data_IF_917866761618
#
_entry.id   IF_917866761618
#
_cell.length_a   1.000
_cell.length_b   1.000
_cell.length_c   1.000
_cell.angle_alpha   90.00
_cell.angle_beta   90.00
_cell.angle_gamma   90.00
#
_symmetry.space_group_name_H-M   'P 1'
#
loop_
_entity.id
_entity.type
_entity.pdbx_description
1 polymer ?
#
# COMPACT_ATOMS: atom_id res chain seq x y z
N UNK A 1 7.24 6.55 3.06
CA UNK A 1 6.24 7.34 2.07
C UNK A 1 6.54 9.18 2.35
N UNK A 2 7.19 10.23 1.94
CA UNK A 2 6.65 11.33 2.26
C UNK A 2 5.18 11.98 2.27
N UNK A 3 5.21 12.93 2.64
CA UNK A 3 3.77 13.64 2.46
C UNK A 3 3.09 13.92 0.83
N UNK A 4 4.09 13.71 -0.39
CA UNK A 4 3.55 13.63 -1.57
C UNK A 4 3.50 12.33 -1.86
N UNK A 5 3.71 11.26 -1.29
CA UNK A 5 3.83 9.75 -2.01
C UNK A 5 5.52 9.38 -2.55
N UNK A 6 6.62 10.34 -2.46
CA UNK A 6 7.62 10.13 -2.77
C UNK A 6 8.36 9.27 -1.95
N UNK A 7 9.46 8.20 -2.25
CA UNK A 7 10.27 7.59 -1.34
C UNK A 7 11.56 8.12 -1.20
N UNK A 8 11.74 8.81 -1.91
CA UNK A 8 13.40 8.99 -2.16
C UNK A 8 13.58 10.33 -1.61
N UNK A 9 13.15 11.10 -1.68
CA UNK A 9 12.99 12.36 -0.33
C UNK A 9 13.34 12.44 0.81
N UNK A 10 12.39 11.49 1.92
CA UNK A 10 12.69 11.26 3.03
C UNK A 10 13.53 10.17 3.28
N UNK A 11 13.76 9.39 2.32
CA UNK A 11 14.76 8.59 2.38
C UNK A 11 16.20 9.10 2.69
N UNK A 12 16.53 10.03 1.61
CA UNK A 12 17.80 10.92 1.55
C UNK A 12 18.02 11.56 2.58
N UNK A 13 16.96 11.97 3.00
CA UNK A 13 16.78 13.06 4.37
C UNK A 13 16.87 12.71 5.82
N UNK A 14 16.94 11.04 5.62
CA UNK A 14 16.63 10.55 7.24
C UNK A 14 18.40 10.31 7.79
N UNK A 15 18.54 10.70 9.08
CA UNK A 15 19.74 10.73 9.79
C UNK A 15 19.21 9.61 10.67
N UNK A 16 18.81 9.06 11.53
CA UNK A 16 18.15 8.43 12.29
C UNK A 16 16.91 7.83 12.81
N UNK A 17 16.93 6.77 13.62
CA UNK A 17 15.66 5.91 13.95
C UNK A 17 15.80 5.56 15.47
N UNK A 18 15.46 5.89 16.18
CA UNK A 18 14.99 5.66 17.68
C UNK A 18 14.10 4.73 17.99
N UNK A 19 14.40 3.66 18.47
CA UNK A 19 13.65 2.79 19.18
C UNK A 19 13.24 2.44 20.60
N UNK A 20 12.40 3.09 20.94
CA UNK A 20 11.90 2.79 22.77
C UNK A 20 11.05 1.44 23.02
N UNK A 21 11.40 0.70 23.31
CA UNK A 21 10.73 -0.95 23.84
C UNK A 21 10.13 -0.46 24.77
N UNK A 22 9.00 -0.96 25.27
CA UNK A 22 8.32 -0.85 26.59
C UNK A 22 7.68 -2.49 27.38
N UNK A 23 8.38 -3.57 26.42
CA UNK A 23 7.74 -4.54 26.56
C UNK A 23 6.19 -4.79 26.89
N UNK A 24 5.47 -5.13 27.83
CA UNK A 24 3.99 -5.24 28.35
C UNK A 24 3.59 -4.05 29.24
N UNK A 25 4.41 -3.05 29.18
CA UNK A 25 3.90 -1.84 30.13
C UNK A 25 4.13 -0.58 29.58
N UNK A 26 3.93 0.24 30.02
CA UNK A 26 4.06 2.27 29.93
C UNK A 26 5.24 2.89 30.39
N UNK A 27 6.29 1.79 30.97
CA UNK A 27 7.85 2.48 31.15
C UNK A 27 8.94 2.12 29.53
N UNK A 28 9.69 3.10 29.65
CA UNK A 28 10.34 2.32 28.28
C UNK A 28 11.51 1.67 29.25
N UNK A 29 11.85 0.35 29.06
CA UNK A 29 13.00 -1.02 29.02
C UNK A 29 14.11 -0.74 28.62
N UNK A 30 13.88 -0.07 27.43
CA UNK A 30 15.24 0.27 26.53
C UNK A 30 14.98 0.48 25.25
N UNK A 31 16.18 1.67 25.23
CA UNK A 31 16.23 2.34 23.76
C UNK A 31 17.24 2.43 22.65
N UNK A 32 17.20 1.76 21.69
CA UNK A 32 18.24 1.73 20.81
C UNK A 32 18.05 2.93 19.94
N UNK A 33 19.78 2.95 19.18
CA UNK A 33 19.87 3.76 17.99
C UNK A 33 20.04 2.94 16.92
N UNK A 34 19.31 3.07 15.68
CA UNK A 34 19.71 2.12 14.14
C UNK A 34 20.74 3.02 13.36
N UNK A 35 21.98 2.23 12.99
CA UNK A 35 23.12 2.79 11.72
C UNK A 35 21.77 2.23 10.54
N UNK A 36 21.78 3.14 9.68
CA UNK A 36 21.20 2.93 8.62
C UNK A 36 22.01 2.19 7.66
N UNK A 37 21.11 1.18 6.73
CA UNK A 37 21.94 0.09 6.19
C UNK A 37 22.81 -1.00 7.19
N UNK A 38 22.66 -1.01 8.14
CA UNK A 38 23.37 -2.29 8.73
C UNK A 38 22.49 -2.48 9.73
N UNK A 39 21.55 -1.52 10.69
CA UNK A 39 20.25 -2.09 11.29
C UNK A 39 19.15 -1.48 11.26
N UNK A 40 18.97 -1.40 9.91
CA UNK A 40 17.97 -0.50 9.44
C UNK A 40 18.16 -0.88 7.92
N UNK A 41 16.82 -1.35 7.04
CA UNK A 41 17.07 -1.52 5.85
C UNK A 41 15.42 -1.36 5.26
N UNK A 42 15.71 -0.33 4.26
CA UNK A 42 14.46 0.56 3.28
C UNK A 42 14.01 -0.33 2.51
N UNK A 43 13.31 -1.40 2.64
CA UNK A 43 12.46 -2.05 1.32
C UNK A 43 11.53 -0.71 1.11
N UNK A 44 10.98 -1.40 -0.34
CA UNK A 44 9.29 -0.46 -0.87
C UNK A 44 8.35 -1.12 0.26
N UNK A 45 8.85 -1.92 0.94
CA UNK A 45 7.46 -3.64 1.04
C UNK A 45 7.66 -3.53 2.28
N UNK A 46 8.82 -3.70 3.38
CA UNK A 46 9.80 -4.96 4.25
C UNK A 46 9.14 -3.70 5.61
N UNK A 47 9.11 -2.07 5.44
CA UNK A 47 8.98 -1.30 6.39
C UNK A 47 10.39 -0.91 7.09
N UNK A 48 10.96 -0.22 8.41
CA UNK A 48 12.23 -0.62 9.02
C UNK A 48 12.14 -1.93 10.33
N UNK A 49 13.25 -2.66 9.83
CA UNK A 49 12.99 -3.51 11.01
C UNK A 49 14.42 -3.62 11.63
N UNK A 50 13.91 -4.05 13.05
CA UNK A 50 15.43 -3.50 13.72
C UNK A 50 15.92 -5.45 13.80
N UNK A 51 17.23 -5.50 13.61
CA UNK A 51 17.76 -6.76 13.71
C UNK A 51 18.35 -7.43 15.38
N UNK A 52 17.33 -7.95 15.98
CA UNK A 52 17.48 -8.14 17.39
C UNK A 52 18.47 -9.40 17.81
N UNK A 53 17.92 -10.01 17.51
CA UNK A 53 18.16 -11.87 17.57
C UNK A 53 19.97 -11.98 17.82
N UNK A 54 20.80 -10.56 17.19
CA UNK A 54 21.96 -10.95 16.88
C UNK A 54 23.22 -9.84 16.71
N UNK A 55 22.44 -9.36 17.53
CA UNK A 55 22.99 -7.68 17.17
C UNK A 55 23.39 -7.41 18.74
N UNK A 56 24.91 -7.12 18.76
CA UNK A 56 25.88 -6.79 19.56
C UNK A 56 25.43 -5.67 20.44
N UNK A 57 24.75 -4.40 19.49
CA UNK A 57 24.64 -3.06 19.82
C UNK A 57 22.41 -2.86 20.24
N UNK A 58 22.13 -3.99 19.90
CA UNK A 58 20.11 -4.02 20.12
C UNK A 58 20.01 -5.22 21.12
N UNK A 59 20.52 -5.18 22.30
CA UNK A 59 20.51 -6.50 22.83
C UNK A 59 18.66 -6.00 23.63
N UNK A 60 18.15 -7.33 23.74
CA UNK A 60 16.93 -7.04 24.60
C UNK A 60 17.36 -7.26 25.96
N UNK A 61 16.32 -6.08 26.85
CA UNK A 61 16.24 -7.02 28.42
C UNK A 61 16.10 -7.97 28.73
N UNK A 62 16.96 -8.80 29.61
CA UNK A 62 16.72 -10.16 30.06
C UNK A 62 15.41 -10.39 30.66
N UNK A 63 14.95 -11.76 29.80
CA UNK A 63 13.73 -12.45 30.00
C UNK A 63 12.48 -11.57 29.34
N UNK A 64 13.18 -10.98 28.03
CA UNK A 64 12.37 -10.30 26.92
C UNK A 64 12.48 -11.01 25.82
N UNK A 65 11.55 -11.10 24.95
CA UNK A 65 11.97 -11.68 23.48
C UNK A 65 11.39 -10.41 22.25
N UNK A 66 10.93 -9.33 23.25
CA UNK A 66 10.97 -8.11 22.03
C UNK A 66 9.53 -7.96 21.62
N UNK A 67 8.43 -9.45 22.14
CA UNK A 67 6.74 -8.90 21.68
C UNK A 67 6.64 -7.85 23.30
N UNK A 68 5.60 -6.53 22.52
CA UNK A 68 4.87 -5.65 23.38
C UNK A 68 5.10 -4.50 22.82
N UNK A 69 4.88 -3.46 23.35
CA UNK A 69 4.86 -2.14 22.70
C UNK A 69 5.76 -1.05 22.69
N UNK A 70 6.32 -1.05 21.59
CA UNK A 70 6.87 -0.28 20.95
C UNK A 70 6.81 0.73 20.00
N UNK A 71 8.38 2.02 20.02
CA UNK A 71 7.46 3.08 19.78
C UNK A 71 9.02 3.28 18.59
N UNK A 72 9.03 4.17 17.67
CA UNK A 72 9.54 4.21 16.83
C UNK A 72 9.60 5.86 16.11
N UNK A 73 10.73 6.51 16.28
CA UNK A 73 10.81 8.19 15.82
C UNK A 73 11.98 7.75 14.96
N UNK A 74 11.44 8.45 14.26
CA UNK A 74 12.06 8.84 12.36
C UNK A 74 12.58 10.44 12.65
N UNK A 75 13.64 10.85 12.43
CA UNK A 75 14.63 12.13 12.63
C UNK A 75 15.34 12.33 11.15
N UNK A 76 14.52 13.48 10.27
CA UNK A 76 15.14 13.70 8.78
C UNK A 76 14.95 14.99 8.72
N UNK A 77 16.44 15.57 8.05
CA UNK A 77 16.65 16.91 7.36
C UNK A 77 15.34 17.31 6.82
N UNK A 78 14.90 18.55 7.38
CA UNK A 78 13.96 19.29 6.57
C UNK A 78 12.47 18.71 7.04
N UNK A 79 12.52 18.08 7.61
CA UNK A 79 11.32 16.75 8.16
C UNK A 79 10.63 17.25 9.75
N UNK A 80 9.50 17.56 10.12
CA UNK A 80 9.33 16.94 11.25
C UNK A 80 9.18 15.77 11.87
N UNK A 81 9.90 15.52 13.13
CA UNK A 81 10.29 14.00 14.09
C UNK A 81 8.51 13.24 13.45
N UNK A 82 9.26 12.35 13.18
CA UNK A 82 7.21 11.20 12.86
C UNK A 82 7.53 9.90 13.97
N UNK A 83 6.26 10.20 14.84
CA UNK A 83 6.55 8.81 15.37
C UNK A 83 5.66 8.06 15.09
N UNK A 84 6.08 6.56 15.54
CA UNK A 84 5.28 5.58 14.86
C UNK A 84 4.73 3.86 16.22
N UNK A 85 3.55 3.78 16.50
CA UNK A 85 3.91 3.00 17.80
C UNK A 85 2.95 2.06 17.30
N UNK A 86 3.61 0.71 17.40
CA UNK A 86 2.87 -0.61 17.56
C UNK A 86 3.16 -1.82 18.61
N UNK A 87 2.37 -2.47 19.07
CA UNK A 87 2.61 -3.78 19.41
C UNK A 87 3.02 -5.45 18.31
N UNK A 88 4.36 -5.57 18.92
CA UNK A 88 4.78 -6.63 18.40
C UNK A 88 4.20 -7.59 18.93
N UNK A 89 3.80 -8.51 18.32
CA UNK A 89 3.74 -9.84 18.72
C UNK A 89 4.73 -10.80 18.20
N UNK A 90 4.36 -12.60 18.76
CA UNK A 90 5.42 -13.63 18.34
C UNK A 90 5.25 -13.27 16.50
N UNK A 91 4.44 -13.20 15.84
CA UNK A 91 3.94 -13.10 14.32
C UNK A 91 5.79 -12.09 13.80
N UNK A 92 5.93 -10.94 14.57
CA UNK A 92 6.43 -9.96 14.34
C UNK A 92 8.14 -9.98 14.62
N UNK A 93 8.33 -11.21 15.39
CA UNK A 93 9.38 -11.04 15.35
C UNK A 93 10.20 -12.43 14.40
N UNK A 94 11.40 -12.04 14.04
CA UNK A 94 12.04 -13.14 13.43
C UNK A 94 12.78 -14.11 13.89
N UNK A 95 12.22 -15.07 14.15
CA UNK A 95 12.87 -16.52 15.03
C UNK A 95 13.43 -17.27 13.99
N UNK A 96 14.69 -17.78 14.28
CA UNK A 96 15.23 -19.01 13.51
C UNK A 96 14.93 -19.98 12.67
N UNK A 97 14.87 -20.43 11.65
CA UNK A 97 13.64 -20.89 11.77
C UNK A 97 14.89 -22.25 10.72
N UNK A 98 14.70 -23.54 11.07
CA UNK A 98 15.32 -24.66 10.73
C UNK A 98 14.60 -24.66 9.12
N UNK A 99 16.02 -24.39 8.12
CA UNK A 99 15.25 -24.27 7.01
C UNK A 99 15.42 -25.84 5.78
N UNK A 100 15.16 -27.11 7.06
CA UNK A 100 15.13 -27.86 6.08
C UNK A 100 13.20 -28.09 6.35
N UNK A 101 12.60 -27.41 7.17
CA UNK A 101 11.02 -27.16 7.39
C UNK A 101 10.41 -26.30 6.12
N UNK A 102 11.41 -25.61 5.40
CA UNK A 102 10.66 -24.45 4.28
C UNK A 102 10.64 -25.31 2.77
N UNK A 103 9.42 -25.22 2.53
CA UNK A 103 9.08 -26.08 1.45
C UNK A 103 9.09 -24.72 0.48
N UNK A 104 10.62 -25.26 -0.55
CA UNK A 104 10.65 -24.28 -1.33
C UNK A 104 10.53 -24.66 -3.26
N UNK A 105 9.80 -25.85 -3.31
CA UNK A 105 8.81 -25.90 -4.85
C UNK A 105 8.29 -25.31 -5.35
N UNK A 106 7.36 -24.15 -4.82
CA UNK A 106 6.74 -22.98 -4.97
C UNK A 106 7.98 -21.99 -5.67
N UNK A 107 8.80 -21.73 -4.76
CA UNK A 107 9.49 -20.53 -5.26
C UNK A 107 10.56 -21.28 -6.33
N UNK A 108 10.82 -22.52 -6.40
CA UNK A 108 11.66 -22.99 -7.88
C UNK A 108 10.90 -23.37 -8.81
N UNK A 109 9.72 -23.56 -8.97
CA UNK A 109 8.62 -23.61 -10.14
C UNK A 109 8.29 -22.02 -10.92
N UNK A 110 8.28 -21.24 -9.77
CA UNK A 110 8.06 -19.36 -10.04
C UNK A 110 9.38 -18.93 -11.06
N UNK A 111 10.82 -19.70 -10.63
CA UNK A 111 11.79 -19.23 -10.76
C UNK A 111 11.84 -20.12 -12.55
N UNK A 112 11.54 -21.02 -12.89
CA UNK A 112 11.53 -21.89 -13.67
C UNK A 112 10.68 -20.92 -14.51
N UNK A 113 9.03 -20.82 -14.38
CA UNK A 113 8.37 -19.94 -15.23
C UNK A 113 9.23 -18.05 -15.74
N UNK A 114 9.77 -17.87 -14.87
CA UNK A 114 10.57 -16.66 -15.24
C UNK A 114 11.94 -17.12 -16.70
N UNK A 115 12.36 -17.96 -16.12
CA UNK A 115 13.08 -18.99 -17.33
C UNK A 115 13.02 -19.34 -18.73
N UNK A 116 11.57 -19.70 -18.56
CA UNK A 116 10.86 -20.07 -19.88
C UNK A 116 10.16 -18.60 -20.60
N UNK A 117 10.41 -17.16 -20.01
CA UNK A 117 9.77 -16.61 -20.52
C UNK A 117 10.94 -15.44 -21.88
N UNK A 118 10.61 -15.11 -23.09
CA UNK A 118 11.16 -14.38 -23.51
C UNK A 118 11.36 -13.12 -23.26
N UNK A 119 13.00 -12.11 -22.51
CA UNK A 119 12.62 -10.83 -22.40
C UNK A 119 12.13 -10.29 -23.12
N UNK A 120 12.29 -10.42 -25.07
CA UNK A 120 11.91 -9.56 -25.92
C UNK A 120 10.24 -9.47 -25.89
N UNK A 121 10.06 -10.11 -25.78
CA UNK A 121 8.55 -9.99 -25.85
C UNK A 121 7.72 -9.16 -24.99
N UNK A 122 8.65 -8.54 -24.28
CA UNK A 122 8.02 -7.52 -22.94
C UNK A 122 8.38 -6.25 -22.61
N UNK A 123 8.13 -5.27 -22.51
CA UNK A 123 8.44 -4.06 -22.16
C UNK A 123 9.81 -3.47 -21.46
N UNK A 124 10.44 -3.24 -21.29
CA UNK A 124 12.04 -2.89 -20.40
C UNK A 124 11.06 -2.83 -18.95
N UNK A 125 9.75 -1.81 -18.91
CA UNK A 125 9.85 -1.50 -17.45
C UNK A 125 8.86 -2.60 -16.77
N UNK A 126 8.32 -3.95 -17.36
CA UNK A 126 7.28 -4.52 -17.00
C UNK A 126 8.48 -5.41 -16.85
N UNK A 127 9.79 -6.21 -17.93
CA UNK A 127 10.56 -7.09 -17.38
C UNK A 127 11.36 -6.64 -16.17
N UNK A 128 11.61 -5.37 -16.00
CA UNK A 128 12.80 -5.22 -14.66
C UNK A 128 12.29 -5.15 -13.48
N UNK A 129 10.63 -4.97 -13.33
CA UNK A 129 9.84 -5.78 -11.97
C UNK A 129 10.08 -7.37 -11.87
N UNK A 130 10.15 -8.08 -13.68
CA UNK A 130 10.25 -9.48 -13.24
C UNK A 130 11.48 -9.45 -12.30
N UNK A 131 12.51 -9.16 -13.52
CA UNK A 131 14.11 -9.23 -13.12
C UNK A 131 14.48 -9.07 -11.85
N UNK A 132 13.91 -7.80 -11.55
CA UNK A 132 14.20 -7.31 -9.67
C UNK A 132 13.60 -8.38 -8.52
N UNK A 133 12.63 -9.39 -8.85
CA UNK A 133 11.77 -10.02 -7.88
C UNK A 133 12.23 -11.45 -8.23
N UNK A 134 13.00 -12.06 -9.29
CA UNK A 134 13.48 -12.90 -9.85
C UNK A 134 14.81 -13.04 -8.47
N UNK A 135 15.64 -11.97 -9.14
CA UNK A 135 16.71 -11.99 -8.31
C UNK A 135 16.33 -12.43 -7.02
N UNK A 136 15.62 -11.18 -6.07
CA UNK A 136 15.07 -11.65 -4.34
C UNK A 136 14.87 -13.02 -4.05
N UNK A 137 13.88 -13.46 -5.20
CA UNK A 137 13.44 -14.77 -4.99
C UNK A 137 14.89 -15.93 -4.94
N UNK A 138 15.86 -15.87 -6.49
CA UNK A 138 17.10 -16.82 -6.27
C UNK A 138 18.08 -16.15 -5.17
N UNK A 139 17.97 -15.40 -4.36
CA UNK A 139 19.07 -15.20 -3.14
C UNK A 139 17.99 -15.84 -1.86
N UNK A 140 16.91 -15.74 -1.84
CA UNK A 140 16.00 -16.30 -0.94
C UNK A 140 16.22 -17.38 -0.94
N UNK A 141 16.13 -18.38 -2.28
CA UNK A 141 16.67 -20.16 -2.33
C UNK A 141 18.36 -20.28 -2.11
N UNK A 142 18.97 -19.59 -1.96
CA UNK A 142 20.39 -19.51 -2.14
C UNK A 142 20.79 -19.30 -0.61
N UNK A 143 19.87 -18.55 0.00
CA UNK A 143 20.03 -18.81 1.25
C UNK A 143 19.65 -19.81 2.48
N UNK A 144 18.81 -20.39 1.73
CA UNK A 144 18.18 -21.35 2.27
C UNK A 144 18.93 -22.63 2.04
N UNK A 145 19.66 -22.88 0.73
CA UNK A 145 20.45 -24.48 0.31
C UNK A 145 21.84 -24.02 0.92
N UNK A 146 22.08 -23.00 0.67
CA UNK A 146 23.23 -22.67 1.75
C UNK A 146 22.77 -22.66 3.49
N UNK A 147 22.01 -22.45 3.91
CA UNK A 147 22.21 -22.75 5.10
C UNK A 147 21.90 -23.94 5.69
N UNK A 148 20.87 -25.01 4.49
CA UNK A 148 20.81 -26.39 5.01
C UNK A 148 22.40 -27.42 4.79
N UNK A 149 23.49 -26.47 3.76
CA UNK A 149 24.70 -27.27 3.54
C UNK A 149 25.39 -27.26 4.45
N UNK A 150 25.30 -25.68 5.18
CA UNK A 150 26.14 -25.32 6.75
C UNK A 150 25.48 -25.48 7.44
N UNK A 151 24.51 -26.16 8.13
CA UNK A 151 23.91 -26.55 9.11
C UNK A 151 23.24 -25.42 10.14
N UNK A 152 23.18 -24.21 9.40
CA UNK A 152 22.56 -23.02 9.94
C UNK A 152 21.32 -22.52 10.03
N UNK A 153 21.05 -21.68 10.38
CA UNK A 153 19.27 -21.21 10.16
C UNK A 153 19.21 -19.95 9.46
N UNK A 154 17.86 -19.95 8.87
CA UNK A 154 17.52 -19.38 8.20
C UNK A 154 16.52 -17.90 9.10
N UNK A 155 16.49 -16.54 8.40
CA UNK A 155 15.83 -15.41 9.58
C UNK A 155 14.93 -15.32 8.91
N UNK A 156 14.35 -16.04 8.04
CA UNK A 156 12.48 -16.03 7.56
C UNK A 156 11.48 -17.62 7.97
N UNK A 157 10.70 -17.49 7.57
CA UNK A 157 9.41 -18.14 7.68
C UNK A 157 9.05 -18.63 6.36
N UNK A 158 8.12 -19.92 6.75
CA UNK A 158 7.41 -20.23 5.52
C UNK A 158 6.24 -19.56 4.55
N UNK A 159 5.82 -18.56 5.93
CA UNK A 159 4.92 -17.36 5.25
C UNK A 159 5.81 -16.46 4.20
N UNK A 160 7.11 -16.04 4.89
CA UNK A 160 7.81 -15.30 4.19
C UNK A 160 7.96 -15.83 2.58
N UNK A 161 8.44 -16.84 2.46
CA UNK A 161 8.42 -17.67 1.34
C UNK A 161 7.12 -17.34 0.18
N UNK A 162 5.87 -17.84 0.77
CA UNK A 162 4.70 -18.02 0.78
C UNK A 162 4.16 -17.00 -0.22
N UNK A 163 4.88 -15.41 0.92
CA UNK A 163 4.35 -13.89 0.57
C UNK A 163 5.39 -13.85 -1.11
N UNK A 164 6.75 -14.41 -0.91
CA UNK A 164 7.64 -13.85 -2.16
C UNK A 164 6.87 -14.69 -3.55
N UNK A 165 6.25 -15.86 -3.49
CA UNK A 165 6.40 -16.70 -4.49
C UNK A 165 4.82 -15.98 -5.07
N UNK A 166 3.67 -15.65 -3.83
CA UNK A 166 2.43 -15.26 -4.47
C UNK A 166 1.78 -13.67 -4.45
N UNK A 167 3.11 -13.14 -3.46
CA UNK A 167 2.34 -11.56 -4.01
C UNK A 167 3.42 -11.33 -4.71
N UNK A 168 4.70 -11.35 -4.63
CA UNK A 168 5.42 -10.70 -5.27
C UNK A 168 6.29 -11.06 -6.85
N UNK A 169 6.92 -12.05 -6.48
CA UNK A 169 7.23 -13.24 -8.00
C UNK A 169 5.88 -13.25 -8.85
N UNK A 170 4.84 -13.78 -8.66
CA UNK A 170 3.86 -14.59 -9.62
C UNK A 170 3.28 -13.14 -9.74
N UNK A 171 3.33 -11.68 -8.90
CA UNK A 171 2.44 -11.12 -9.11
C UNK A 171 3.28 -9.82 -10.20
N UNK A 172 4.32 -10.09 -10.22
CA UNK A 172 5.33 -9.19 -11.66
C UNK A 172 5.05 -10.48 -12.81
N UNK A 173 5.23 -11.13 -12.76
CA UNK A 173 4.62 -12.24 -13.93
C UNK A 173 3.52 -12.04 -14.59
N UNK A 174 2.49 -12.05 -13.55
CA UNK A 174 1.16 -11.69 -14.03
C UNK A 174 1.19 -10.34 -14.24
N UNK A 175 1.94 -9.30 -14.47
CA UNK A 175 1.74 -8.03 -14.39
C UNK A 175 2.54 -7.35 -16.16
N UNK A 176 3.38 -8.68 -16.65
CA UNK A 176 4.03 -8.31 -17.45
C UNK A 176 3.80 -7.51 -18.69
N UNK A 177 3.97 -6.52 -19.52
CA UNK A 177 3.35 -5.50 -20.48
C UNK A 177 3.96 -6.36 -22.17
N UNK A 178 3.39 -6.91 -22.87
CA UNK A 178 4.12 -7.27 -24.66
C UNK A 178 4.57 -5.88 -24.56
N UNK A 179 5.65 -5.91 -25.38
CA UNK A 179 6.19 -5.08 -26.47
C UNK A 179 5.21 -5.17 -27.80
N UNK A 180 5.07 -3.97 -28.17
CA UNK A 180 4.34 -3.62 -29.57
C UNK A 180 5.82 -3.67 -30.94
N UNK A 181 4.34 -4.64 -31.29
CA UNK A 181 5.46 -5.05 -32.80
C UNK A 181 6.18 -3.99 -33.17
N UNK A 182 6.90 -3.77 -33.99
CA UNK A 182 7.02 -3.38 -35.02
C UNK A 182 5.98 -3.17 -36.17
N UNK A 183 5.03 -2.11 -36.28
CA UNK A 183 4.42 -2.07 -37.79
C UNK A 183 5.41 -1.87 -38.40
N UNK A 184 5.49 -2.74 -39.81
CA UNK A 184 6.05 -2.35 -40.72
C UNK A 184 5.95 -0.80 -41.41
N UNK A 185 6.67 0.08 -41.81
CA UNK A 185 6.59 1.05 -42.21
C UNK A 185 5.77 1.04 -43.91
N UNK A 186 4.35 1.42 -43.92
CA UNK A 186 3.94 1.47 -44.79
C UNK A 186 4.61 2.29 -45.86
N UNK A 187 5.29 1.98 -47.30
CA UNK A 187 5.73 2.55 -48.13
C UNK A 187 5.02 3.54 -48.72
N UNK A 188 5.03 4.79 -48.72
CA UNK A 188 4.56 5.78 -49.76
C UNK A 188 5.87 6.53 -50.49
N UNK A 189 5.54 6.28 -51.90
CA UNK A 189 6.65 6.38 -52.39
C UNK A 189 7.02 8.22 -52.52
N UNK A 190 8.97 8.37 -53.08
CA UNK A 190 9.39 9.46 -53.22
C UNK A 190 8.31 11.14 -53.33
N UNK A 191 9.46 11.66 -52.77
CA UNK A 191 9.71 13.06 -52.88
C UNK A 191 11.26 13.16 -52.45
N UNK A 192 12.12 13.36 -53.29
CA UNK A 192 13.32 13.99 -53.33
C UNK A 192 13.68 15.22 -53.16
N UNK A 193 14.79 15.54 -52.10
CA UNK A 193 15.01 16.93 -52.13
C UNK A 193 17.06 16.78 -52.10
N UNK A 194 17.36 16.74 -53.00
CA UNK A 194 19.07 17.60 -53.26
C UNK A 194 19.78 17.34 -52.41
N UNK A 195 21.46 17.03 -52.03
CA UNK A 195 22.16 17.15 -51.07
C UNK A 195 22.98 18.29 -51.90
N UNK A 196 23.92 19.01 -50.83
CA UNK A 196 25.13 19.75 -51.39
C UNK A 196 25.95 19.83 -49.60
N UNK A 197 26.97 19.17 -49.87
CA UNK A 197 27.83 19.33 -48.48
C UNK A 197 28.58 19.97 -47.93
N UNK A 198 28.79 20.12 -46.86
CA UNK A 198 29.20 21.48 -46.06
C UNK A 198 30.02 20.83 -44.63
N UNK A 199 31.05 20.42 -44.43
CA UNK A 199 31.72 20.72 -43.24
C UNK A 199 31.78 20.21 -41.69
N UNK A 200 32.80 19.68 -41.32
CA UNK A 200 32.71 18.74 -40.17
C UNK A 200 33.06 20.32 -38.89
N UNK A 201 32.02 20.50 -38.02
CA UNK A 201 32.42 21.65 -37.28
C UNK A 201 32.26 20.85 -35.92
N UNK A 202 32.98 20.46 -34.84
CA UNK A 202 32.64 19.56 -33.64
C UNK A 202 31.51 20.20 -32.56
N UNK A 203 30.39 19.86 -32.33
CA UNK A 203 29.54 21.03 -31.51
C UNK A 203 29.35 20.01 -30.11
N UNK A 204 29.06 21.03 -29.17
CA UNK A 204 29.42 19.83 -27.74
C UNK A 204 27.92 19.03 -27.23
N UNK A 205 28.35 18.00 -26.40
CA UNK A 205 27.03 17.29 -26.13
C UNK A 205 26.00 17.68 -25.54
N UNK A 206 25.27 18.44 -25.95
CA UNK A 206 23.78 18.97 -25.46
C UNK A 206 23.44 17.24 -24.73
N UNK A 207 22.99 17.28 -22.97
CA UNK A 207 22.07 16.43 -22.37
C UNK A 207 21.15 16.18 -23.06
N UNK A 208 20.67 15.01 -23.70
CA UNK A 208 19.28 14.54 -24.21
C UNK A 208 17.90 15.32 -23.26
N UNK A 209 16.89 16.21 -23.65
CA UNK A 209 15.79 16.28 -23.04
C UNK A 209 14.99 15.22 -23.42
N UNK A 210 14.15 14.87 -22.39
CA UNK A 210 13.44 13.75 -21.84
C UNK A 210 12.47 13.28 -22.70
N UNK A 211 12.40 12.80 -24.41
CA UNK A 211 11.36 12.63 -25.30
C UNK A 211 10.38 12.46 -24.71
N UNK A 212 8.93 12.59 -24.12
CA UNK A 212 7.97 12.85 -23.59
C UNK A 212 6.63 12.00 -24.83
N UNK A 213 6.66 10.82 -24.98
CA UNK A 213 6.18 10.10 -25.72
C UNK A 213 4.22 10.42 -25.73
N UNK A 214 4.01 10.13 -26.80
CA UNK A 214 2.23 10.41 -26.95
C UNK A 214 1.62 8.87 -26.17
N UNK A 215 0.85 9.40 -25.20
CA UNK A 215 0.42 8.34 -24.32
C UNK A 215 -0.91 9.10 -23.50
N UNK A 216 -1.32 7.99 -22.70
CA UNK A 216 -3.20 8.25 -21.79
C UNK A 216 -2.01 7.43 -20.40
N UNK A 217 -2.26 8.54 -19.49
CA UNK A 217 -2.06 7.58 -17.84
C UNK A 217 -3.81 7.84 -16.98
N UNK A 218 -4.05 6.93 -16.29
CA UNK A 218 -5.67 7.30 -15.81
C UNK A 218 -5.55 6.66 -14.12
N UNK A 219 -6.38 7.18 -13.17
CA UNK A 219 -6.18 6.84 -11.87
C UNK A 219 -6.87 6.84 -11.06
N UNK A 220 -7.85 6.06 -10.35
CA UNK A 220 -8.92 6.55 -9.66
C UNK A 220 -8.61 5.97 -8.42
N UNK A 221 -9.40 6.37 -7.09
CA UNK A 221 -9.63 6.48 -5.67
C UNK A 221 -9.94 5.11 -5.42
N UNK A 222 -10.03 4.26 -4.07
CA UNK A 222 -10.65 3.05 -3.77
C UNK A 222 -11.96 3.84 -3.84
N UNK A 223 -12.91 2.14 -4.51
CA UNK A 223 -14.65 2.96 -4.91
C UNK A 223 -15.23 1.44 -3.61
N UNK A 224 -16.41 2.37 -2.98
CA UNK A 224 -17.32 1.81 -1.92
C UNK A 224 -18.75 1.49 -3.01
N UNK A 225 -19.52 0.06 -1.97
CA UNK A 225 -20.11 0.02 -2.48
C UNK A 225 -21.56 1.19 -2.46
N UNK A 226 -22.34 1.36 -3.45
CA UNK A 226 -23.40 2.97 -3.09
C UNK A 226 -22.64 4.42 -3.24
N UNK A 227 -21.10 4.25 -3.37
CA UNK A 227 -20.49 5.49 -3.46
C UNK A 227 -19.87 5.45 -5.00
N UNK A 228 -19.50 6.74 -5.58
CA UNK A 228 -18.86 7.34 -6.75
C UNK A 228 -17.44 7.54 -6.63
N UNK A 229 -16.57 7.28 -7.46
CA UNK A 229 -15.62 7.65 -7.55
C UNK A 229 -14.98 8.50 -9.54
N UNK A 230 -14.11 9.52 -9.55
CA UNK A 230 -14.42 10.14 -11.02
C UNK A 230 -12.31 9.21 -11.24
N UNK A 231 -12.89 8.71 -12.60
CA UNK A 231 -11.27 8.49 -13.14
C UNK A 231 -10.66 9.83 -13.72
N UNK A 232 -9.65 10.33 -12.69
CA UNK A 232 -8.54 11.05 -13.14
C UNK A 232 -7.92 10.66 -14.65
N UNK A 233 -8.08 11.16 -16.01
CA UNK A 233 -7.18 10.94 -17.19
C UNK A 233 -6.30 11.48 -17.51
N UNK A 234 -4.80 11.62 -17.81
CA UNK A 234 -4.00 12.25 -17.97
C UNK A 234 -3.56 12.08 -19.68
N UNK A 235 -3.90 12.99 -20.56
CA UNK A 235 -2.81 12.85 -22.23
C UNK A 235 -2.41 13.61 -22.02
N UNK A 236 -1.05 12.64 -22.99
CA UNK A 236 0.39 13.70 -22.87
C UNK A 236 0.20 13.43 -24.60
N UNK A 237 0.65 14.63 -25.25
CA UNK A 237 0.34 15.01 -26.74
C UNK A 237 -0.37 13.91 -27.24
N UNK A 238 -1.51 13.81 -27.02
CA UNK A 238 -2.83 12.95 -27.25
C UNK A 238 -3.95 13.79 -27.12
N UNK A 239 -4.85 13.90 -28.68
CA UNK A 239 -6.23 14.75 -28.61
C UNK A 239 -7.15 13.70 -28.70
N UNK A 240 -8.60 14.01 -28.74
CA UNK A 240 -9.71 13.41 -28.71
C UNK A 240 -10.57 12.93 -27.73
N UNK A 241 -11.38 12.69 -27.99
CA UNK A 241 -12.38 11.90 -26.58
C UNK A 241 -12.23 11.21 -25.83
N UNK A 242 -12.07 11.07 -24.84
CA UNK A 242 -11.93 10.14 -23.32
C UNK A 242 -13.46 8.94 -23.55
N UNK A 243 -13.35 8.12 -24.00
CA UNK A 243 -14.14 6.97 -23.76
C UNK A 243 -14.03 5.94 -22.27
N UNK A 244 -15.02 5.13 -21.77
CA UNK A 244 -15.12 4.45 -20.55
C UNK A 244 -16.07 3.40 -20.95
N UNK A 245 -15.28 1.87 -20.24
CA UNK A 245 -15.72 0.66 -20.34
C UNK A 245 -15.55 -0.24 -19.25
N UNK A 246 -16.66 -0.17 -18.69
CA UNK A 246 -16.82 -1.43 -17.59
C UNK A 246 -16.84 -2.63 -18.24
N UNK A 247 -16.05 -3.93 -17.42
CA UNK A 247 -15.93 -5.77 -17.74
C UNK A 247 -17.07 -6.19 -17.05
N UNK A 248 -17.48 -5.59 -15.69
CA UNK A 248 -18.62 -6.11 -15.48
C UNK A 248 -19.43 -4.87 -14.68
N UNK A 249 -20.53 -4.35 -15.10
CA UNK A 249 -21.63 -3.32 -14.71
C UNK A 249 -22.31 -3.88 -13.55
N UNK A 250 -22.40 -4.95 -12.77
CA UNK A 250 -23.30 -5.53 -11.89
C UNK A 250 -22.05 -5.27 -10.48
N UNK A 251 -20.61 -5.30 -10.86
CA UNK A 251 -19.46 -4.57 -9.66
C UNK A 251 -19.89 -2.98 -10.37
N UNK A 252 -19.35 -2.74 -10.76
CA UNK A 252 -18.82 -1.27 -10.79
C UNK A 252 -19.13 -0.89 -12.62
N UNK A 253 -20.17 0.40 -12.77
CA UNK A 253 -20.59 0.98 -13.67
C UNK A 253 -19.59 2.30 -14.35
N UNK A 254 -19.52 2.70 -15.12
CA UNK A 254 -18.80 4.35 -15.31
C UNK A 254 -19.41 4.71 -16.90
N UNK A 255 -19.72 6.12 -16.36
CA UNK A 255 -20.57 7.00 -17.66
C UNK A 255 -19.47 7.88 -18.05
N UNK A 256 -19.93 8.65 -19.08
CA UNK A 256 -19.23 9.13 -20.65
C UNK A 256 -18.18 10.24 -19.35
N UNK A 257 -18.19 10.47 -18.25
CA UNK A 257 -17.27 11.79 -17.77
C UNK A 257 -16.40 11.12 -17.07
N UNK A 258 -16.65 9.44 -16.83
CA UNK A 258 -15.56 8.74 -16.14
C UNK A 258 -15.75 8.86 -14.62
N UNK A 259 -17.01 8.87 -14.39
CA UNK A 259 -17.50 8.93 -13.14
C UNK A 259 -17.94 6.99 -13.01
N UNK A 260 -17.11 6.06 -12.06
CA UNK A 260 -17.67 5.36 -11.61
C UNK A 260 -18.31 5.51 -10.34
N UNK A 261 -19.79 4.12 -10.59
CA UNK A 261 -20.89 3.96 -9.41
C UNK A 261 -20.60 2.80 -9.26
N UNK A 262 -20.09 2.30 -7.84
CA UNK A 262 -19.51 1.51 -6.91
C UNK A 262 -20.79 0.58 -6.84
N UNK A 263 -21.39 -1.31 -7.21
CA UNK A 263 -23.03 -1.57 -7.13
C UNK A 263 -22.74 -2.40 -6.11
N UNK A 264 -21.94 -3.36 -6.27
CA UNK A 264 -21.52 -4.62 -5.70
C UNK A 264 -20.40 -4.81 -5.21
N UNK A 265 -20.13 -5.31 -3.78
CA UNK A 265 -18.39 -5.66 -3.84
C UNK A 265 -17.95 -6.72 -4.94
N UNK A 266 -16.43 -6.46 -5.13
CA UNK A 266 -16.21 -6.91 -6.43
C UNK A 266 -14.93 -6.71 -7.24
N UNK A 267 -14.46 -6.77 -8.36
CA UNK A 267 -13.43 -6.52 -8.92
C UNK A 267 -14.53 -6.56 -10.38
N UNK A 268 -13.60 -5.09 -11.06
CA UNK A 268 -13.80 -4.63 -12.03
C UNK A 268 -12.85 -3.99 -12.86
N UNK A 269 -13.08 -4.06 -13.78
CA UNK A 269 -11.35 -3.55 -14.87
C UNK A 269 -12.31 -2.61 -15.91
N UNK A 270 -11.78 -1.43 -15.81
CA UNK A 270 -12.44 0.08 -16.48
C UNK A 270 -11.44 0.10 -17.28
N UNK A 271 -11.90 0.19 -19.07
CA UNK A 271 -10.89 0.65 -19.64
C UNK A 271 -11.49 1.97 -20.32
N UNK A 272 -10.05 3.01 -20.11
CA UNK A 272 -9.85 4.07 -20.72
C UNK A 272 -9.52 4.39 -22.15
N UNK A 273 -10.10 4.96 -22.90
CA UNK A 273 -9.28 4.46 -24.18
C UNK A 273 -9.88 6.17 -24.98
N UNK A 274 -8.61 6.62 -25.63
CA UNK A 274 -8.44 7.99 -26.91
C UNK A 274 -7.63 7.39 -27.64
N UNK A 275 -8.31 7.66 -28.71
CA UNK A 275 -8.15 7.76 -30.11
C UNK A 275 -7.44 5.68 -30.39
N UNK A 276 -6.05 5.48 -30.44
CA UNK A 276 -5.74 4.21 -30.54
C UNK A 276 -5.04 3.37 -28.43
N UNK A 277 -5.04 4.96 -28.57
CA UNK A 277 -4.30 4.69 -26.96
C UNK A 277 -5.67 4.02 -25.97
N UNK A 278 -5.20 2.92 -25.23
CA UNK A 278 -5.85 2.31 -24.08
C UNK A 278 -5.24 2.14 -22.64
N UNK A 279 -5.74 2.33 -21.60
CA UNK A 279 -5.73 2.32 -20.66
C UNK A 279 -6.75 1.11 -19.48
N UNK A 280 -6.26 -0.15 -18.82
CA UNK A 280 -7.24 -0.81 -18.16
C UNK A 280 -6.43 -0.34 -16.70
N UNK A 281 -7.93 -0.42 -15.91
CA UNK A 281 -7.89 -0.30 -14.39
C UNK A 281 -8.41 -1.30 -13.40
N UNK A 282 -7.87 -1.53 -12.61
CA UNK A 282 -8.56 -2.97 -12.20
C UNK A 282 -9.08 -1.87 -10.63
N UNK A 283 -10.57 -1.96 -10.37
CA UNK A 283 -11.03 -1.44 -9.54
C UNK A 283 -11.80 -2.53 -8.84
N UNK A 284 -11.48 -2.30 -7.49
CA UNK A 284 -11.84 -2.96 -6.66
C UNK A 284 -12.84 -2.32 -5.25
N UNK A 285 -14.05 -2.93 -5.81
CA UNK A 285 -14.95 -2.22 -4.71
C UNK A 285 -15.35 -2.64 -3.46
N UNK A 286 -15.15 -2.23 -2.50
CA UNK A 286 -15.19 -2.34 -1.23
C UNK A 286 -16.53 -2.26 -0.65
N UNK A 287 -16.90 -3.10 0.75
CA UNK A 287 -17.93 -2.99 0.94
C UNK A 287 -17.88 -1.84 2.45
N UNK A 288 -18.39 -0.94 2.61
CA UNK A 288 -18.36 0.27 3.91
C UNK A 288 -18.29 -0.14 4.64
N UNK A 289 -17.67 0.46 5.42
CA UNK A 289 -17.40 -0.07 7.05
C UNK A 289 -17.52 0.65 8.42
N UNK A 290 -18.06 0.39 9.03
CA UNK A 290 -18.68 1.34 10.24
C UNK A 290 -18.76 1.13 11.86
N UNK A 291 -17.77 1.51 12.88
CA UNK A 291 -17.69 0.59 13.76
C UNK A 291 -17.82 1.96 14.92
N UNK A 292 -18.26 1.26 15.86
CA UNK A 292 -17.91 2.45 17.70
C UNK A 292 -16.79 1.74 18.00
N UNK A 293 -15.85 2.90 18.33
CA UNK A 293 -14.29 2.94 19.46
C UNK A 293 -15.11 1.83 20.52
N UNK A 294 -16.34 2.46 21.35
CA UNK A 294 -17.27 1.47 22.75
C UNK A 294 -18.74 1.89 22.21
N UNK A 295 -19.43 0.85 23.06
CA UNK A 295 -20.68 0.75 22.43
C UNK A 295 -21.47 1.09 23.54
N UNK A 296 -20.99 1.61 24.60
CA UNK A 296 -21.63 1.66 26.10
C UNK A 296 -20.40 3.11 26.66
N UNK A 297 -21.46 3.52 26.97
CA UNK A 297 -20.96 4.23 28.19
C UNK A 297 -21.85 4.74 29.96
N UNK A 298 -20.96 4.69 31.22
CA UNK A 298 -21.73 4.98 32.17
C UNK A 298 -21.30 6.22 32.80
N UNK A 299 -23.14 7.48 33.69
CA UNK A 299 -21.96 8.80 33.74
C UNK A 299 -22.96 8.69 34.77
N UNK A 300 -22.73 9.94 35.25
CA UNK A 300 -23.12 10.53 36.55
C UNK A 300 -24.03 11.74 35.87
N UNK A 301 -24.98 12.37 36.32
CA UNK A 301 -25.56 13.24 35.47
C UNK A 301 -24.87 14.57 35.63
N UNK A 302 -25.30 15.57 34.18
CA UNK A 302 -24.55 16.20 34.07
C UNK A 302 -22.90 16.26 33.74
N UNK A 303 -22.65 14.75 33.43
CA UNK A 303 -21.59 14.55 32.83
C UNK A 303 -21.59 14.11 31.37
N UNK A 304 -20.63 14.49 30.28
CA UNK A 304 -20.61 14.22 29.10
C UNK A 304 -19.38 13.24 28.51
N UNK A 305 -19.53 12.47 27.32
CA UNK A 305 -19.07 11.91 26.93
C UNK A 305 -19.12 11.93 25.09
N UNK A 306 -18.03 11.26 24.34
CA UNK A 306 -17.76 11.41 22.86
C UNK A 306 -18.16 10.26 22.12
N UNK A 307 -19.28 9.74 21.32
CA UNK A 307 -19.56 8.75 20.51
C UNK A 307 -18.17 8.75 19.86
N UNK A 308 -16.96 8.20 19.96
CA UNK A 308 -15.81 7.80 18.68
C UNK A 308 -16.48 6.52 18.09
N UNK A 309 -16.54 7.16 16.59
CA UNK A 309 -16.43 6.29 15.56
C UNK A 309 -15.04 5.69 14.76
N UNK A 310 -15.28 5.23 14.00
CA UNK A 310 -14.45 4.29 12.66
C UNK A 310 -15.16 4.09 11.63
N UNK A 311 -15.16 4.88 10.25
CA UNK A 311 -15.65 4.31 8.98
C UNK A 311 -14.78 4.63 7.88
N UNK A 312 -14.98 3.64 6.64
CA UNK A 312 -14.06 3.67 5.63
C UNK A 312 -15.55 3.64 4.32
N UNK A 313 -15.75 4.02 3.74
CA UNK A 313 -15.24 5.57 3.64
C UNK A 313 -15.82 6.67 4.72
N UNK A 314 -15.31 7.80 5.34
CA UNK A 314 -15.56 9.09 6.22
C UNK A 314 -16.82 9.25 5.22
N UNK A 315 -17.89 9.18 6.26
CA UNK A 315 -19.28 9.63 5.75
C UNK A 315 -19.87 10.41 7.01
N UNK A 316 -20.92 11.45 6.49
CA UNK A 316 -21.94 12.03 7.26
C UNK A 316 -22.11 11.08 8.87
N UNK A 317 -22.14 10.98 9.78
CA UNK A 317 -22.63 10.29 10.66
C UNK A 317 -23.78 11.12 11.42
N UNK A 318 -24.34 10.62 11.96
CA UNK A 318 -25.74 10.96 12.20
C UNK A 318 -25.98 10.20 13.84
N UNK A 319 -26.62 10.74 14.69
CA UNK A 319 -27.18 10.83 15.62
C UNK A 319 -28.20 10.80 16.32
N UNK A 320 -29.13 9.87 16.93
CA UNK A 320 -30.60 9.92 17.77
C UNK A 320 -30.73 9.38 19.04
N UNK A 321 -31.02 10.25 19.82
CA UNK A 321 -30.96 9.45 21.02
C UNK A 321 -32.72 8.78 21.35
N UNK A 322 -33.03 7.83 22.05
CA UNK A 322 -34.43 7.12 22.27
C UNK A 322 -35.34 7.72 23.22
N UNK A 323 -34.10 8.33 23.97
CA UNK A 323 -35.03 9.42 25.66
C UNK A 323 -33.99 10.20 25.68
N UNK A 324 -34.39 11.55 25.20
CA UNK A 324 -33.93 12.85 25.85
C UNK A 324 -33.89 13.46 26.99
N UNK A 325 -35.23 12.91 27.74
CA UNK A 325 -34.90 13.17 29.31
C UNK A 325 -33.95 12.51 30.20
N UNK A 326 -33.36 11.35 29.57
CA UNK A 326 -32.13 11.19 30.25
C UNK A 326 -31.06 10.96 29.59
N UNK A 327 -30.81 11.12 27.99
CA UNK A 327 -29.59 11.22 27.69
C UNK A 327 -29.79 12.39 26.24
N UNK A 328 -29.03 13.35 25.83
CA UNK A 328 -29.02 14.31 24.76
C UNK A 328 -27.96 13.76 23.84
N UNK A 329 -27.87 13.78 22.78
CA UNK A 329 -26.69 13.64 22.09
C UNK A 329 -26.88 14.95 20.80
N UNK A 330 -25.45 15.59 20.54
CA UNK A 330 -25.61 16.50 19.26
C UNK A 330 -24.83 16.14 17.73
N UNK A 331 -24.74 16.84 17.11
CA UNK A 331 -24.30 16.19 15.57
C UNK A 331 -22.87 15.79 15.42
N UNK A 332 -21.86 16.55 17.05
CA UNK A 332 -20.70 15.91 16.78
C UNK A 332 -21.02 14.68 17.73
N UNK A 333 -21.82 13.85 17.92
CA UNK A 333 -21.56 13.00 18.53
C UNK A 333 -21.30 13.18 20.18
N UNK A 334 -21.62 14.35 20.65
CA UNK A 334 -21.20 14.69 22.35
C UNK A 334 -22.67 14.50 23.17
N UNK A 335 -22.62 13.08 24.17
CA UNK A 335 -23.80 12.98 24.62
C UNK A 335 -23.85 13.51 26.09
N UNK A 336 -24.70 14.60 26.58
CA UNK A 336 -25.23 14.65 27.76
C UNK A 336 -25.98 13.83 28.61
N UNK A 337 -25.17 13.46 29.68
CA UNK A 337 -26.25 12.73 31.03
C UNK A 337 -27.15 13.69 31.55
N UNK A 338 -28.53 13.67 31.78
CA UNK A 338 -29.38 14.45 32.02
C UNK A 338 -30.43 13.82 33.34
N UNK A 339 -30.98 12.49 33.14
CA UNK A 339 -31.93 11.95 34.10
C UNK A 339 -31.01 10.29 34.44
N UNK A 340 -31.48 10.35 35.99
CA UNK A 340 -31.17 8.19 36.30
C UNK A 340 -31.92 8.06 34.99
N UNK A 341 -31.35 6.57 34.44
CA UNK A 341 -32.17 6.01 33.82
C UNK A 341 -31.01 5.27 32.72
N UNK A 342 -31.70 4.55 31.60
CA UNK A 342 -30.65 4.09 30.54
C UNK A 342 -31.40 4.53 28.95
N UNK A 343 -30.71 5.34 28.37
CA UNK A 343 -31.12 5.68 27.17
C UNK A 343 -29.92 4.62 26.00
N UNK A 344 -30.94 4.47 24.69
CA UNK A 344 -30.07 3.72 23.70
C UNK A 344 -29.63 5.09 22.41
N UNK A 345 -28.49 5.52 22.45
CA UNK A 345 -28.14 6.28 20.98
C UNK A 345 -27.91 5.60 19.85
N UNK A 346 -28.50 5.88 18.69
CA UNK A 346 -28.89 5.05 17.04
C UNK A 346 -27.75 5.80 16.67
N UNK A 347 -26.78 5.58 16.15
CA UNK A 347 -25.49 6.23 15.06
C UNK A 347 -26.10 5.28 13.75
N UNK A 348 -25.69 6.02 12.73
CA UNK A 348 -26.00 5.69 11.42
C UNK A 348 -24.75 6.27 10.58
N UNK A 349 -23.98 5.98 9.68
CA UNK A 349 -23.24 6.16 8.83
C UNK A 349 -23.10 5.00 7.69
N UNK A 350 -23.32 5.44 6.48
CA UNK A 350 -22.95 5.02 5.54
C UNK A 350 -23.72 3.49 5.06
N UNK A 351 -25.12 3.93 5.03
CA UNK A 351 -26.33 3.14 5.48
C UNK A 351 -26.32 2.35 6.80
N UNK A 352 -25.21 1.89 7.86
CA UNK A 352 -24.94 1.24 8.30
C UNK A 352 -25.53 1.56 9.88
N UNK A 353 -26.43 1.33 10.74
CA UNK A 353 -26.87 1.32 12.25
C UNK A 353 -26.30 0.72 13.13
N UNK A 354 -25.58 1.45 13.85
CA UNK A 354 -24.98 0.81 15.18
C UNK A 354 -25.71 1.39 16.44
N UNK A 355 -25.42 1.08 17.91
CA UNK A 355 -26.48 1.70 18.72
C UNK A 355 -25.59 1.80 20.05
N UNK A 356 -25.21 2.73 20.54
CA UNK A 356 -24.37 3.42 21.62
C UNK A 356 -25.28 3.40 22.75
N UNK A 357 -24.72 2.35 24.19
CA UNK A 357 -26.05 2.10 25.41
C UNK A 357 -25.27 3.71 26.51
N UNK A 358 -26.25 4.07 27.06
CA UNK A 358 -26.54 5.31 28.02
C UNK A 358 -26.71 4.54 29.28
N UNK A 359 -26.12 4.87 30.54
CA UNK A 359 -26.42 4.50 31.42
C UNK A 359 -26.11 5.59 32.76
N UNK A 360 -27.49 5.92 32.96
CA UNK A 360 -27.01 7.35 33.93
C UNK A 360 -27.69 7.05 35.39
N UNK A 361 -26.09 7.17 36.17
CA UNK A 361 -26.42 6.78 37.12
C UNK A 361 -26.75 8.05 38.71
#
# INVERSE_FOLDING_TARGET
MDLNGNYGGLGAAMQAVKWDYYGNGNTVLATYGTKFAADNWMHKMMGIQLGLTHSVRCQLPAGTDGTGHWKLTVYALGYQDYTFEFDATATNIVTPTDPSTIDTTALKAALEKVKALNKDDYTEESWKKVEDEATETQEMLKEIEAAIKDKTTVAFSQAAVDEQVNEHLTAAINGLVKKEKPVEPVVTPDVKPTVTPGKNETKPTATPTPVVKPGITAKVSQVYVGKKATIKVTKTKVTGKVTFKSSNKKVATVNSKGVITGKKAGKAVITVKVGKYTKKLTVKVKKPSFKLVKSSAKLKKGKKTTIKVKAAPVSKVTYKTSNKKVATVNSKGVVTAKKKGTAKITVKCNGITRTFKVTVK
#
